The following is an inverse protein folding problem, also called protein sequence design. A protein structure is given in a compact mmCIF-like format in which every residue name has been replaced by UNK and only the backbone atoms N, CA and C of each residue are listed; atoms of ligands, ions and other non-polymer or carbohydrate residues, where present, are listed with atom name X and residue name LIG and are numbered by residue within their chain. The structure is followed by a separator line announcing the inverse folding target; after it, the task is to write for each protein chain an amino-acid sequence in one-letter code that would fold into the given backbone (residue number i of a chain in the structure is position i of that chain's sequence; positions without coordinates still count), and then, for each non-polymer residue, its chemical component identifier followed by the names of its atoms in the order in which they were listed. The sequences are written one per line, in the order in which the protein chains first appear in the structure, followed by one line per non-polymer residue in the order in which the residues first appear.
data_IF_741009239012
#
_entry.id   IF_741009239012
#
_cell.length_a   1.000
_cell.length_b   1.000
_cell.length_c   1.000
_cell.angle_alpha   90.00
_cell.angle_beta   90.00
_cell.angle_gamma   90.00
#
_symmetry.space_group_name_H-M   'P 1'
#
loop_
_entity.id
_entity.type
_entity.pdbx_description
1 polymer ?
#
# COMPACT_ATOMS: atom_id res chain seq x y z
N UNK A 1 -17.46 12.96 21.58
CA UNK A 1 -16.49 13.39 21.82
C UNK A 1 -15.12 12.86 21.05
N UNK A 2 -14.48 13.48 19.86
CA UNK A 2 -13.47 13.11 18.90
C UNK A 2 -12.48 12.90 20.02
N UNK A 3 -11.85 11.80 20.15
CA UNK A 3 -10.34 12.02 20.92
C UNK A 3 -9.18 12.74 20.38
N UNK A 4 -8.84 13.79 20.88
CA UNK A 4 -7.70 14.09 19.93
C UNK A 4 -6.68 13.88 19.65
N UNK A 5 -6.51 12.38 20.06
CA UNK A 5 -5.17 11.70 19.53
C UNK A 5 -4.60 12.16 18.38
N UNK A 6 -3.23 12.26 18.18
CA UNK A 6 -2.65 11.97 17.00
C UNK A 6 -2.85 10.71 15.91
N UNK A 7 -3.13 10.39 15.14
CA UNK A 7 -3.59 9.39 14.39
C UNK A 7 -2.49 8.08 15.01
N UNK A 8 -1.48 8.37 14.87
CA UNK A 8 -0.25 7.85 14.85
C UNK A 8 -0.01 7.17 16.28
N UNK A 9 -0.40 7.64 17.08
CA UNK A 9 -0.29 7.35 18.47
C UNK A 9 -1.07 5.67 18.60
N UNK A 10 -1.87 5.67 17.69
CA UNK A 10 -2.68 3.94 17.75
C UNK A 10 -1.44 2.73 17.00
N UNK A 11 -0.65 3.12 15.92
CA UNK A 11 0.21 2.49 15.73
C UNK A 11 1.64 2.41 16.11
N UNK A 12 2.30 3.28 16.98
CA UNK A 12 3.51 3.45 17.59
C UNK A 12 3.36 3.80 18.86
N UNK A 13 4.67 3.25 19.55
CA UNK A 13 4.80 3.71 20.41
C UNK A 13 5.72 5.11 21.18
N UNK A 14 5.74 5.51 22.27
CA UNK A 14 6.37 6.53 22.50
C UNK A 14 7.90 7.03 22.22
N UNK A 15 8.79 5.46 21.94
CA UNK A 15 9.67 5.51 21.51
C UNK A 15 10.06 5.74 19.93
N UNK A 16 9.36 5.30 19.46
CA UNK A 16 8.98 5.21 17.52
C UNK A 16 8.62 6.74 17.57
N UNK A 17 7.97 7.77 18.23
CA UNK A 17 7.58 9.13 18.07
C UNK A 17 8.18 9.81 17.51
N UNK A 18 9.63 9.78 17.19
CA UNK A 18 11.41 10.68 16.63
C UNK A 18 10.67 10.70 15.51
N UNK A 19 10.88 9.15 15.08
CA UNK A 19 10.90 8.78 13.57
C UNK A 19 9.71 9.02 13.16
N UNK A 20 8.37 9.09 13.28
CA UNK A 20 7.30 9.13 12.81
C UNK A 20 7.19 10.72 13.01
N UNK A 21 7.39 11.68 13.54
CA UNK A 21 7.57 12.72 13.30
C UNK A 21 8.67 13.15 12.29
N UNK A 22 9.27 12.68 12.11
CA UNK A 22 10.17 12.73 11.31
C UNK A 22 9.96 12.62 9.64
N UNK A 23 9.06 11.51 10.10
CA UNK A 23 8.18 11.18 8.71
C UNK A 23 7.25 12.16 8.32
N UNK A 24 6.39 12.51 9.10
CA UNK A 24 5.32 13.62 9.23
C UNK A 24 6.03 14.70 8.67
N UNK A 25 7.00 15.36 9.06
CA UNK A 25 8.44 16.71 8.95
C UNK A 25 8.86 16.79 7.52
N UNK A 26 9.16 15.44 6.69
CA UNK A 26 9.95 14.96 5.71
C UNK A 26 11.24 15.45 5.70
N UNK A 27 11.47 15.27 7.34
CA UNK A 27 12.87 15.38 7.73
C UNK A 27 13.51 14.24 7.43
N UNK A 28 14.49 14.67 6.02
CA UNK A 28 15.54 13.07 5.54
C UNK A 28 16.83 13.24 6.44
N UNK A 29 17.34 14.66 6.58
CA UNK A 29 18.09 14.22 7.03
C UNK A 29 18.44 13.51 8.51
N UNK A 30 17.41 13.48 9.19
CA UNK A 30 16.84 13.01 10.56
C UNK A 30 16.38 11.42 10.79
N UNK A 31 15.79 10.91 9.17
CA UNK A 31 15.62 10.05 9.04
C UNK A 31 17.09 9.18 8.60
N UNK A 32 17.91 9.70 7.76
CA UNK A 32 19.49 9.11 7.83
C UNK A 32 20.08 8.69 9.03
N UNK A 33 19.95 9.99 9.58
CA UNK A 33 21.05 10.03 11.11
C UNK A 33 20.49 8.72 11.89
N UNK A 34 19.12 8.64 12.04
CA UNK A 34 18.19 7.33 12.19
C UNK A 34 18.71 6.23 12.01
N UNK A 35 18.70 5.98 10.62
CA UNK A 35 18.86 4.92 10.29
C UNK A 35 20.80 4.21 10.16
N UNK A 36 21.72 5.43 10.17
CA UNK A 36 22.87 5.46 10.35
C UNK A 36 23.29 4.88 12.17
N UNK A 37 22.31 4.80 12.60
CA UNK A 37 22.66 4.31 13.82
C UNK A 37 21.66 3.29 14.23
N UNK A 38 21.11 2.23 13.31
CA UNK A 38 21.19 1.30 13.24
C UNK A 38 19.57 1.27 13.10
N UNK A 39 18.45 1.94 12.05
CA UNK A 39 16.98 1.72 12.30
C UNK A 39 16.90 0.99 11.20
N UNK A 40 15.93 -0.04 11.12
CA UNK A 40 15.75 -0.41 9.75
C UNK A 40 14.27 0.14 9.08
N UNK A 41 14.12 0.97 8.46
CA UNK A 41 13.26 1.28 7.68
C UNK A 41 12.19 -0.09 7.21
N UNK A 42 12.35 -1.43 6.96
CA UNK A 42 12.19 -2.47 7.08
C UNK A 42 11.34 -3.07 8.47
N UNK A 43 11.50 -2.04 9.03
CA UNK A 43 10.83 -2.35 10.44
C UNK A 43 9.08 -2.20 10.74
N UNK A 44 8.39 -2.97 11.66
CA UNK A 44 7.32 -2.11 12.03
C UNK A 44 7.09 -1.65 13.32
N UNK A 45 6.54 -0.65 13.83
CA UNK A 45 6.07 0.41 14.74
C UNK A 45 5.66 -0.94 15.86
N UNK A 46 5.40 -0.50 17.04
CA UNK A 46 5.16 -1.54 17.73
C UNK A 46 3.53 -2.55 17.62
N UNK A 47 2.60 -2.00 17.13
CA UNK A 47 1.23 -2.10 16.83
C UNK A 47 1.58 -2.58 15.24
N UNK A 48 2.38 -2.87 14.64
CA UNK A 48 2.53 -3.41 13.19
C UNK A 48 2.24 -2.98 12.10
N UNK A 49 2.21 -1.31 12.09
CA UNK A 49 2.20 -0.94 10.83
C UNK A 49 3.79 -0.30 10.40
N UNK A 50 4.03 -0.50 9.46
CA UNK A 50 5.33 -0.09 8.43
C UNK A 50 5.30 1.39 8.19
N UNK A 51 6.76 1.69 7.86
CA UNK A 51 6.83 3.20 8.16
C UNK A 51 6.39 3.87 6.62
N UNK A 52 6.85 2.47 5.76
CA UNK A 52 6.36 3.03 4.31
C UNK A 52 4.80 3.01 4.15
N UNK A 53 4.21 2.49 4.85
CA UNK A 53 2.94 2.60 4.71
C UNK A 53 2.42 3.89 5.19
N UNK A 54 2.87 3.64 6.62
CA UNK A 54 2.70 5.48 7.22
C UNK A 54 2.21 6.43 6.61
N UNK A 55 4.23 6.32 5.74
CA UNK A 55 4.25 7.61 4.69
C UNK A 55 3.36 7.82 3.68
N UNK A 56 2.31 6.46 3.34
CA UNK A 56 1.72 6.61 1.98
C UNK A 56 0.31 7.28 2.77
N UNK A 57 0.18 6.99 3.73
CA UNK A 57 -1.47 7.63 4.55
C UNK A 57 -1.26 8.98 5.07
N UNK A 58 0.01 9.12 5.18
CA UNK A 58 -0.12 10.94 5.89
C UNK A 58 0.42 11.81 4.11
N UNK A 59 0.11 11.13 3.09
CA UNK A 59 -0.03 11.72 2.04
C UNK A 59 1.58 12.13 1.39
N UNK A 60 2.46 12.17 1.95
CA UNK A 60 3.78 12.47 2.46
C UNK A 60 4.65 11.75 0.68
N UNK A 61 4.64 12.64 -0.41
CA UNK A 61 4.91 11.90 -1.46
C UNK A 61 6.24 11.75 -1.38
N UNK A 62 7.07 13.17 -1.04
CA UNK A 62 8.91 13.38 -0.99
C UNK A 62 9.04 12.24 0.19
N UNK A 63 8.79 11.89 1.65
CA UNK A 63 9.19 10.77 2.07
C UNK A 63 8.72 9.51 1.82
N UNK A 64 7.76 9.21 1.11
CA UNK A 64 7.63 7.58 0.58
C UNK A 64 8.32 7.65 -0.46
N UNK A 65 8.69 8.18 -1.13
CA UNK A 65 10.22 8.18 -2.42
C UNK A 65 11.24 8.22 -1.75
N UNK A 66 11.60 9.02 -0.63
CA UNK A 66 12.88 9.35 0.21
C UNK A 66 13.05 7.75 0.62
N UNK A 67 12.36 6.80 1.61
CA UNK A 67 12.22 5.40 1.70
C UNK A 67 12.21 4.71 0.87
N UNK A 68 11.53 4.58 -0.19
CA UNK A 68 12.13 3.77 -1.12
C UNK A 68 13.20 4.08 -1.75
N UNK A 69 14.01 5.21 -2.07
CA UNK A 69 15.20 5.47 -2.47
C UNK A 69 16.29 5.01 -1.38
N UNK A 70 16.03 4.53 0.00
CA UNK A 70 16.72 4.52 0.89
C UNK A 70 16.24 2.83 1.10
N UNK A 71 15.85 2.36 0.13
CA UNK A 71 15.60 0.92 0.84
C UNK A 71 14.40 -0.13 1.37
N UNK A 72 13.70 1.23 1.52
CA UNK A 72 12.17 0.47 1.94
C UNK A 72 11.75 -0.75 1.03
N UNK A 73 10.87 -1.67 1.62
CA UNK A 73 10.60 -2.75 0.78
C UNK A 73 9.16 -2.36 0.26
N UNK A 74 8.53 -2.25 -1.06
CA UNK A 74 7.17 -2.00 -1.64
C UNK A 74 6.70 -2.83 -1.28
N UNK A 75 6.66 -3.72 -0.71
CA UNK A 75 6.04 -5.28 -0.31
C UNK A 75 6.30 -5.69 0.98
N UNK A 76 6.54 -4.82 1.79
CA UNK A 76 7.02 -5.03 3.21
C UNK A 76 5.10 -5.01 3.82
N UNK A 77 4.51 -6.23 3.99
CA UNK A 77 3.37 -6.37 4.77
C UNK A 77 3.07 -5.51 6.24
N UNK A 78 2.54 -4.60 6.39
CA UNK A 78 2.03 -4.45 7.92
C UNK A 78 1.03 -5.05 8.25
N UNK A 79 1.17 -5.58 9.50
CA UNK A 79 0.27 -6.80 10.48
C UNK A 79 -0.04 -5.55 11.49
N UNK A 80 -1.49 -4.49 11.90
CA UNK A 80 -1.77 -4.16 12.80
C UNK A 80 -3.51 -4.49 13.21
N UNK A 81 -3.80 -4.02 14.20
CA UNK A 81 -4.87 -4.15 14.72
C UNK A 81 -6.00 -3.00 14.19
N UNK A 82 -7.10 -3.58 13.86
CA UNK A 82 -8.15 -2.03 13.60
C UNK A 82 -9.44 -1.57 15.02
N UNK A 83 -10.03 -2.27 15.22
CA UNK A 83 -10.33 -1.24 16.56
C UNK A 83 -9.93 -2.56 17.69
N UNK A 84 -10.16 -4.01 17.65
CA UNK A 84 -10.25 -5.02 18.55
C UNK A 84 -8.56 -5.41 18.11
N UNK A 85 -8.31 -6.92 19.43
CA UNK A 85 -7.29 -7.56 18.94
C UNK A 85 -7.06 -8.72 18.04
N UNK A 86 -8.43 -8.77 17.96
CA UNK A 86 -8.78 -9.92 17.19
C UNK A 86 -9.02 -9.97 16.06
N UNK A 87 -9.44 -8.42 15.46
CA UNK A 87 -9.07 -7.90 13.96
C UNK A 87 -8.11 -7.43 13.81
N UNK A 88 -6.88 -8.56 13.47
CA UNK A 88 -6.00 -8.58 12.21
C UNK A 88 -5.88 -8.22 11.07
N UNK A 89 -5.37 -6.79 10.50
CA UNK A 89 -5.55 -6.42 9.15
C UNK A 89 -3.61 -6.63 9.02
N UNK A 90 -3.70 -6.89 7.34
CA UNK A 90 -2.91 -7.14 6.92
C UNK A 90 -2.45 -6.57 5.91
N UNK A 91 -1.61 -5.44 5.27
CA UNK A 91 -2.06 -5.01 4.87
C UNK A 91 -0.56 -4.39 3.58
N UNK A 92 -0.55 -4.28 2.42
CA UNK A 92 0.49 -3.93 1.44
C UNK A 92 0.65 -2.32 1.10
N UNK A 93 1.86 -1.95 1.29
CA UNK A 93 1.77 -0.42 0.77
C UNK A 93 1.22 -0.16 -0.37
N UNK A 94 1.27 -0.88 -1.53
CA UNK A 94 0.28 -0.69 -2.66
C UNK A 94 -1.31 -0.87 -2.37
N UNK A 95 -1.44 -1.85 -1.82
CA UNK A 95 -3.11 -1.84 -1.21
C UNK A 95 -3.70 -0.59 -0.51
N UNK A 96 -2.88 0.00 0.55
CA UNK A 96 -3.10 0.86 0.99
C UNK A 96 -3.30 2.45 -0.08
N UNK A 97 -2.57 2.26 -1.31
CA UNK A 97 -3.16 3.41 -2.46
C UNK A 97 -4.50 3.35 -2.79
N UNK A 98 -5.02 2.58 -2.22
CA UNK A 98 -6.59 1.81 -3.43
C UNK A 98 -7.37 2.48 -2.28
N UNK A 99 -7.18 2.86 -1.05
CA UNK A 99 -8.22 3.46 -0.38
C UNK A 99 -8.61 5.42 0.23
N UNK A 100 -7.59 6.07 -1.14
CA UNK A 100 -7.31 7.46 -1.27
C UNK A 100 -7.40 8.03 -2.54
N UNK A 101 -7.99 8.82 -2.83
CA UNK A 101 -8.40 9.91 -4.19
C UNK A 101 -7.06 9.86 -4.90
N UNK A 102 -6.11 10.02 -3.96
CA UNK A 102 -4.40 10.86 -4.57
C UNK A 102 -3.92 8.99 -4.51
N UNK A 103 -4.36 8.34 -4.52
CA UNK A 103 -3.46 6.85 -4.72
C UNK A 103 -2.90 6.56 -5.83
N UNK A 104 -3.10 6.97 -7.03
CA UNK A 104 -2.34 6.65 -7.91
C UNK A 104 -0.99 6.91 -8.39
N UNK A 105 -1.27 8.18 -7.60
CA UNK A 105 0.46 8.80 -8.21
C UNK A 105 1.53 8.10 -6.97
N UNK A 106 1.00 7.79 -5.86
CA UNK A 106 1.62 6.77 -4.95
C UNK A 106 1.48 4.92 -5.17
N UNK A 107 0.52 4.67 -6.05
CA UNK A 107 0.44 3.73 -6.87
C UNK A 107 1.69 3.53 -7.44
N UNK A 108 1.50 4.05 -8.59
CA UNK A 108 2.24 4.49 -9.61
C UNK A 108 4.28 4.32 -9.14
N UNK A 109 4.11 5.42 -8.24
CA UNK A 109 5.90 5.11 -7.52
C UNK A 109 5.76 4.07 -6.80
N UNK A 110 5.31 3.17 -5.98
CA UNK A 110 5.67 1.96 -5.58
C UNK A 110 5.37 0.73 -6.42
N UNK A 111 4.80 0.67 -7.58
CA UNK A 111 5.59 -0.20 -8.48
C UNK A 111 6.63 0.29 -9.75
N UNK A 112 6.86 1.76 -9.55
CA UNK A 112 8.22 1.76 -10.08
C UNK A 112 9.43 1.32 -9.46
N UNK A 113 8.85 1.06 -7.79
CA UNK A 113 10.20 0.63 -6.90
C UNK A 113 9.95 -0.77 -6.63
N UNK A 114 9.23 -1.77 -7.73
CA UNK A 114 8.95 -3.12 -7.41
C UNK A 114 8.04 -3.68 -6.58
N UNK A 115 6.72 -2.70 -6.31
CA UNK A 115 5.76 -3.33 -6.06
C UNK A 115 5.25 -4.45 -6.25
N UNK A 116 4.78 -5.58 -6.03
CA UNK A 116 4.05 -6.90 -6.64
C UNK A 116 2.47 -6.69 -6.37
N UNK A 117 1.91 -6.02 -7.92
CA UNK A 117 0.02 -5.95 -7.71
C UNK A 117 -0.46 -7.16 -7.61
N UNK A 118 0.10 -8.32 -7.48
CA UNK A 118 -0.63 -9.96 -7.38
C UNK A 118 0.19 -10.28 -6.23
N UNK A 119 0.39 -9.48 -4.78
CA UNK A 119 1.05 -10.29 -3.87
C UNK A 119 -0.20 -10.57 -2.84
N UNK A 120 -0.55 -11.96 -2.54
CA UNK A 120 -1.41 -12.72 -1.77
C UNK A 120 -1.21 -12.61 -0.35
N UNK A 121 -0.35 -11.96 0.31
CA UNK A 121 -0.73 -11.64 1.45
C UNK A 121 -0.89 -11.50 2.61
N UNK A 122 -1.79 -10.25 1.32
CA UNK A 122 -2.75 -9.27 1.85
C UNK A 122 -4.16 -8.96 1.44
N UNK A 123 -5.00 -8.23 0.92
CA UNK A 123 -5.82 -7.97 0.08
C UNK A 123 -5.61 -7.65 -1.42
N UNK A 124 -5.99 -8.56 -2.27
CA UNK A 124 -5.55 -7.75 -3.71
C UNK A 124 -5.76 -6.44 -3.70
N UNK A 125 -4.97 -5.62 -4.02
CA UNK A 125 -4.64 -4.55 -4.41
C UNK A 125 -6.18 -3.91 -5.15
N UNK A 126 -6.50 -4.96 -6.35
CA UNK A 126 -7.71 -4.76 -7.24
C UNK A 126 -8.55 -5.01 -6.52
N UNK A 127 -8.82 -5.91 -6.24
CA UNK A 127 -9.61 -6.43 -5.15
C UNK A 127 -10.61 -5.05 -4.27
N UNK A 128 -9.80 -4.70 -3.64
CA UNK A 128 -9.31 -3.31 -2.60
C UNK A 128 -10.20 -2.39 -3.60
N UNK A 129 -9.49 -2.08 -4.85
CA UNK A 129 -9.95 -1.07 -5.44
C UNK A 129 -11.34 -1.00 -6.03
N UNK A 130 -11.79 -1.91 -5.78
CA UNK A 130 -13.13 -2.48 -6.51
C UNK A 130 -14.35 -2.14 -5.33
N UNK A 131 -13.89 -2.65 -4.12
CA UNK A 131 -14.93 -2.61 -3.30
C UNK A 131 -15.15 -1.21 -2.31
N UNK A 132 -13.69 -0.05 -2.68
CA UNK A 132 -14.06 0.58 -2.22
C UNK A 132 -14.25 2.11 -2.97
N UNK A 133 -15.01 1.87 -4.33
CA UNK A 133 -15.39 2.92 -5.53
C UNK A 133 -14.17 3.66 -5.74
N UNK A 134 -12.75 3.43 -5.85
CA UNK A 134 -12.02 4.03 -5.78
C UNK A 134 -12.04 4.87 -7.40
N UNK A 135 -11.75 5.72 -7.31
CA UNK A 135 -12.23 6.53 -8.79
C UNK A 135 -11.80 4.95 -10.14
N UNK A 136 -13.07 4.69 -11.06
CA UNK A 136 -12.49 4.73 -12.41
C UNK A 136 -11.16 4.54 -12.93
N UNK A 137 -10.47 5.27 -12.82
CA UNK A 137 -8.95 5.03 -13.32
C UNK A 137 -8.13 4.50 -13.02
N UNK A 138 -7.92 3.97 -11.12
CA UNK A 138 -7.18 3.65 -10.61
C UNK A 138 -7.70 1.86 -10.63
N UNK A 139 -8.68 1.35 -10.63
CA UNK A 139 -9.06 0.03 -11.02
C UNK A 139 -8.91 -0.28 -12.51
N UNK A 140 -8.80 0.87 -13.58
CA UNK A 140 -8.56 0.60 -15.15
C UNK A 140 -7.31 0.27 -15.19
N UNK A 141 -6.32 1.15 -14.04
CA UNK A 141 -4.67 0.69 -14.62
C UNK A 141 -4.17 -0.41 -13.73
N UNK A 142 -4.86 -0.69 -12.78
CA UNK A 142 -4.61 -2.02 -11.91
C UNK A 142 -5.48 -3.20 -13.06
N UNK A 143 -6.42 -3.61 -13.57
CA UNK A 143 -7.17 -4.01 -14.15
C UNK A 143 -5.80 -3.69 -15.80
N UNK A 144 -5.38 -3.40 -15.95
CA UNK A 144 -4.69 -3.16 -17.30
C UNK A 144 -2.99 -3.45 -17.04
N UNK A 145 -2.31 -3.67 -15.74
CA UNK A 145 -1.04 -3.59 -15.00
C UNK A 145 -1.05 -5.15 -15.06
N UNK A 146 -2.31 -5.89 -14.39
CA UNK A 146 -2.72 -7.70 -13.57
C UNK A 146 -2.67 -8.07 -15.59
N UNK A 147 -3.38 -7.53 -16.41
CA UNK A 147 -3.39 -8.02 -17.70
C UNK A 147 -2.21 -8.56 -18.47
N UNK A 148 -1.04 -7.52 -18.49
CA UNK A 148 -0.05 -7.05 -18.90
C UNK A 148 1.17 -8.34 -18.34
N UNK A 149 0.93 -8.06 -16.76
CA UNK A 149 1.66 -9.30 -16.44
C UNK A 149 1.26 -10.70 -16.67
N UNK A 150 -0.13 -10.89 -16.54
CA UNK A 150 -0.59 -12.45 -16.96
C UNK A 150 -0.23 -12.06 -17.92
N UNK A 151 -0.82 -11.73 -19.06
CA UNK A 151 0.17 -11.99 -20.53
C UNK A 151 1.71 -12.38 -20.35
N UNK A 152 2.28 -12.02 -19.41
CA UNK A 152 3.97 -12.10 -19.67
C UNK A 152 4.01 -13.41 -18.86
N UNK A 153 3.06 -13.69 -18.06
CA UNK A 153 3.38 -15.10 -17.02
C UNK A 153 2.33 -16.10 -17.90
N UNK A 154 1.65 -15.96 -18.70
CA UNK A 154 0.69 -17.11 -19.58
C UNK A 154 1.40 -17.25 -21.14
N UNK A 155 2.83 -16.51 -21.48
CA UNK A 155 3.67 -17.08 -21.83
C UNK A 155 4.25 -17.93 -21.47
N UNK A 156 4.95 -17.86 -20.16
CA UNK A 156 6.49 -18.57 -19.69
C UNK A 156 5.02 -19.92 -19.13
N UNK A 157 3.95 -20.16 -18.32
CA UNK A 157 3.38 -20.91 -17.61
C UNK A 157 1.76 -21.22 -17.91
N UNK A 158 1.01 -22.78 -18.15
CA UNK A 158 -0.29 -22.95 -17.90
C UNK A 158 -0.56 -22.82 -16.44
N UNK A 159 -1.51 -22.19 -16.13
CA UNK A 159 -2.61 -22.11 -14.79
C UNK A 159 -2.40 -20.96 -14.24
N UNK A 160 -3.94 -19.88 -14.64
CA UNK A 160 -4.37 -19.04 -13.78
C UNK A 160 -5.49 -20.07 -13.16
N UNK A 161 -5.87 -19.29 -11.89
CA UNK A 161 -7.25 -19.85 -10.98
C UNK A 161 -8.17 -19.42 -11.55
N UNK A 162 -9.29 -19.81 -12.13
CA UNK A 162 -10.49 -19.57 -12.58
C UNK A 162 -11.64 -18.63 -11.88
N UNK A 163 -10.72 -18.62 -10.38
CA UNK A 163 -11.91 -16.73 -10.02
C UNK A 163 -11.24 -15.93 -10.36
N UNK A 164 -10.38 -15.33 -11.01
CA UNK A 164 -9.49 -14.21 -11.33
C UNK A 164 -10.09 -14.25 -13.12
N UNK A 165 -9.91 -15.31 -13.54
CA UNK A 165 -10.54 -14.81 -14.76
C UNK A 165 -12.28 -14.32 -15.01
N UNK A 166 -12.60 -15.11 -14.24
CA UNK A 166 -14.41 -14.55 -13.73
C UNK A 166 -14.33 -13.44 -13.27
N UNK A 167 -13.83 -12.64 -12.61
CA UNK A 167 -13.58 -11.95 -11.79
C UNK A 167 -13.46 -10.89 -12.66
N UNK A 168 -12.31 -10.59 -13.54
CA UNK A 168 -11.56 -9.63 -14.60
C UNK A 168 -13.00 -9.62 -15.79
N UNK A 169 -13.43 -10.93 -15.97
CA UNK A 169 -15.06 -10.57 -16.87
C UNK A 169 -16.28 -10.14 -16.70
N UNK A 170 -16.32 -10.63 -15.46
CA UNK A 170 -17.30 -9.58 -14.92
C UNK A 170 -16.93 -7.99 -14.76
N UNK A 171 -16.07 -7.68 -13.91
CA UNK A 171 -15.74 -6.07 -14.05
C UNK A 171 -15.56 -5.67 -14.79
N UNK A 172 -14.46 -6.01 -16.28
CA UNK A 172 -15.33 -5.69 -17.73
C UNK A 172 -16.05 -5.21 -18.46
N UNK A 173 -17.44 -6.27 -17.71
CA UNK A 173 -18.41 -6.15 -18.75
C UNK A 173 -19.52 -5.25 -17.34
N UNK A 174 -19.02 -4.93 -16.31
CA UNK A 174 -19.43 -3.49 -15.19
C UNK A 174 -19.21 -2.44 -15.67
N UNK A 175 -17.56 -2.29 -16.39
CA UNK A 175 -17.20 -1.00 -16.76
C UNK A 175 -17.96 -0.78 -18.35
N UNK A 176 -18.61 -1.61 -19.33
CA UNK A 176 -19.41 -1.48 -19.79
C UNK A 176 -20.27 -1.06 -19.90
N UNK A 177 -21.52 -1.15 -18.89
CA UNK A 177 -22.58 -0.34 -18.75
C UNK A 177 -22.64 0.89 -18.08
N UNK A 178 -21.52 1.07 -17.46
CA UNK A 178 -21.04 2.47 -17.07
C UNK A 178 -20.95 3.86 -17.79
N UNK A 179 -20.40 3.31 -19.18
CA UNK A 179 -20.36 4.60 -20.48
C UNK A 179 -21.55 4.24 -21.05
N UNK A 180 -22.26 3.80 -20.86
CA UNK A 180 -24.13 3.55 -21.83
C UNK A 180 -25.05 4.61 -20.81
#
# INVERSE_FOLDING_TARGET
MFNNEAPYKRFFSEKEYPIIQAIHDCDKDKILDMMHKGWNVNSMGKHGMSYLLYAVWEHNYDMTKFLLENGADPNFVSVFWDETPEETVCMLPLEGTCYDKYGMNYMKLLLEYGANPNDTRAQLPLFAAALYEVTLDVSSFLATLLLTEWKRHTAASHGMTQPLEMWLRNYAQKLRYSWS
#
